data_IF_272719795864
#
_entry.id   IF_272719795864
#
_cell.length_a   1.000
_cell.length_b   1.000
_cell.length_c   1.000
_cell.angle_alpha   90.00
_cell.angle_beta   90.00
_cell.angle_gamma   90.00
#
_symmetry.space_group_name_H-M   'P 1'
#
loop_
_entity.id
_entity.type
_entity.pdbx_description
1 polymer ?
#
# COMPACT_ATOMS: atom_id res chain seq x y z
N UNK A 1 -1.37 3.22 29.34
CA UNK A 1 -0.69 1.96 28.40
C UNK A 1 -1.94 2.65 27.07
N UNK A 2 -1.29 2.59 25.69
CA UNK A 2 -2.10 3.00 24.66
C UNK A 2 -1.99 1.24 24.07
N UNK A 3 -3.22 0.88 23.97
CA UNK A 3 -3.03 -0.58 23.44
C UNK A 3 -2.54 -1.06 21.81
N UNK A 4 -2.21 -1.89 21.66
CA UNK A 4 -1.51 -2.00 20.42
C UNK A 4 -2.79 -1.69 19.45
N UNK A 5 -1.90 -0.71 18.31
CA UNK A 5 -2.33 0.14 17.21
C UNK A 5 -3.04 -1.22 16.11
N UNK A 6 -4.03 -0.89 15.60
CA UNK A 6 -4.89 -2.14 14.48
C UNK A 6 -4.03 -2.42 13.39
N UNK A 7 -3.16 -1.20 13.13
CA UNK A 7 -2.34 -1.29 11.78
C UNK A 7 -0.58 -1.23 12.03
N UNK A 8 0.23 -1.93 11.44
CA UNK A 8 1.41 -1.92 10.94
C UNK A 8 1.77 -1.36 9.82
N UNK A 9 2.99 -0.50 9.91
CA UNK A 9 3.41 0.01 8.65
C UNK A 9 4.57 -1.29 8.13
N UNK A 10 4.12 -1.58 6.84
CA UNK A 10 5.28 -2.74 6.29
C UNK A 10 5.61 -1.92 5.14
N UNK A 11 7.08 -2.50 4.48
CA UNK A 11 7.90 -1.74 3.88
C UNK A 11 7.43 -3.32 2.59
N UNK A 12 7.33 -2.78 1.14
CA UNK A 12 7.36 -3.40 -0.11
C UNK A 12 8.53 -4.15 -0.22
N UNK A 13 9.69 -3.79 -0.49
CA UNK A 13 10.80 -3.26 -0.85
C UNK A 13 11.67 -3.36 1.52
N UNK A 14 11.68 -4.21 1.95
CA UNK A 14 12.23 -4.40 3.07
C UNK A 14 13.44 -3.75 3.67
N UNK A 15 13.73 -3.08 4.30
CA UNK A 15 14.94 -1.97 5.11
C UNK A 15 16.14 -2.98 5.00
N UNK A 16 16.04 -4.14 5.39
CA UNK A 16 17.37 -4.69 5.76
C UNK A 16 17.52 -5.37 4.19
N UNK A 17 16.91 -5.70 3.30
CA UNK A 17 17.20 -5.15 1.66
C UNK A 17 18.03 -4.34 1.46
N UNK A 18 17.69 -3.04 1.53
CA UNK A 18 18.50 -1.81 1.62
C UNK A 18 19.71 -1.90 2.23
N UNK A 19 20.03 -2.32 3.15
CA UNK A 19 21.20 -2.82 3.95
C UNK A 19 22.38 -3.24 3.36
N UNK A 20 21.70 -4.50 2.58
CA UNK A 20 22.65 -5.49 2.44
C UNK A 20 22.48 -5.60 0.78
N UNK A 21 21.87 -5.09 0.11
CA UNK A 21 21.79 -5.30 -1.83
C UNK A 21 22.34 -4.08 -2.25
N UNK A 22 23.62 -4.84 -2.59
CA UNK A 22 24.35 -3.59 -3.45
C UNK A 22 23.88 -3.35 -4.45
N UNK A 23 22.44 -3.18 -5.09
CA UNK A 23 21.97 -2.43 -6.29
C UNK A 23 21.23 -1.59 -5.53
N UNK A 24 20.65 -1.85 -4.30
CA UNK A 24 19.96 -0.86 -3.53
C UNK A 24 20.95 0.34 -3.24
N UNK A 25 21.60 -0.12 -2.48
CA UNK A 25 22.98 0.89 -2.11
C UNK A 25 23.19 1.95 -3.17
N UNK A 26 24.06 1.12 -4.27
CA UNK A 26 24.28 2.19 -5.27
C UNK A 26 22.76 3.28 -5.87
N UNK A 27 22.03 2.48 -5.85
CA UNK A 27 21.23 3.34 -6.33
C UNK A 27 20.66 4.45 -5.24
N UNK A 28 20.74 4.56 -3.96
CA UNK A 28 20.85 5.05 -2.62
C UNK A 28 21.71 6.12 -3.09
N UNK A 29 22.89 5.71 -2.68
CA UNK A 29 24.10 6.35 -2.69
C UNK A 29 24.15 7.71 -4.01
N UNK A 30 23.31 7.20 -5.03
CA UNK A 30 23.65 7.91 -6.76
C UNK A 30 22.09 9.27 -6.48
N UNK A 31 21.56 9.05 -4.93
CA UNK A 31 19.66 9.58 -5.23
C UNK A 31 18.85 9.53 -5.84
N UNK A 32 19.27 8.58 -6.51
CA UNK A 32 18.00 7.54 -7.49
C UNK A 32 16.92 6.71 -6.71
N UNK A 33 17.09 6.94 -5.57
CA UNK A 33 16.17 5.84 -4.58
C UNK A 33 16.11 6.81 -3.27
N UNK A 34 14.98 6.56 -2.60
CA UNK A 34 14.80 6.90 -0.83
C UNK A 34 14.09 5.96 -0.58
N UNK A 35 15.29 5.24 0.66
CA UNK A 35 14.81 4.15 1.48
C UNK A 35 13.95 4.53 2.06
N UNK A 36 13.88 5.79 2.74
CA UNK A 36 12.48 5.81 3.67
C UNK A 36 11.09 6.87 2.55
N UNK A 37 10.99 6.31 1.37
CA UNK A 37 10.40 6.60 1.02
C UNK A 37 8.47 6.32 1.55
N UNK A 38 7.61 7.22 1.81
CA UNK A 38 6.56 6.34 2.21
C UNK A 38 5.45 6.13 1.40
N UNK A 39 5.87 6.50 -0.04
CA UNK A 39 5.37 5.34 -1.19
C UNK A 39 5.96 3.59 -1.11
N UNK A 40 6.94 3.31 -0.52
CA UNK A 40 7.04 2.33 -0.51
C UNK A 40 6.76 1.21 0.82
N UNK A 41 6.05 2.21 1.30
CA UNK A 41 4.81 1.70 2.42
C UNK A 41 3.75 1.18 2.24
N UNK A 42 3.06 0.38 3.37
CA UNK A 42 1.76 -0.23 3.05
C UNK A 42 1.23 -0.43 4.82
N UNK A 43 -0.09 0.13 4.77
CA UNK A 43 -0.41 -0.19 6.31
C UNK A 43 -1.25 -2.19 6.24
N UNK A 44 -0.73 -2.92 7.58
CA UNK A 44 -1.02 -4.09 7.64
C UNK A 44 -1.74 -4.43 8.67
N UNK A 45 -2.92 -5.18 9.00
CA UNK A 45 -3.09 -5.39 9.83
C UNK A 45 -2.75 -6.02 11.33
N UNK A 46 -2.80 -5.67 12.43
CA UNK A 46 -1.39 -6.21 13.58
C UNK A 46 -2.73 -7.27 14.53
N UNK A 47 -3.89 -7.17 13.52
CA UNK A 47 -4.70 -8.53 13.85
C UNK A 47 -5.01 -9.85 13.31
N UNK A 48 -5.08 -10.53 13.14
CA UNK A 48 -5.11 -11.55 12.43
C UNK A 48 -7.17 -11.92 11.87
N UNK A 49 -7.80 -11.49 12.73
CA UNK A 49 -8.86 -11.43 12.50
C UNK A 49 -9.44 -10.46 11.87
N UNK A 50 -9.00 -9.62 11.85
CA UNK A 50 -9.21 -8.06 11.07
C UNK A 50 -8.18 -8.30 9.81
N UNK A 51 -6.98 -8.51 9.63
CA UNK A 51 -6.31 -9.10 8.54
C UNK A 51 -7.12 -10.28 7.86
N UNK A 52 -7.73 -11.50 8.22
CA UNK A 52 -8.63 -12.26 7.56
C UNK A 52 -9.80 -11.60 7.60
N UNK A 53 -10.61 -10.77 7.43
CA UNK A 53 -12.06 -9.80 7.38
C UNK A 53 -11.84 -8.79 6.50
N UNK A 54 -10.80 -8.80 5.71
CA UNK A 54 -10.61 -7.71 5.00
C UNK A 54 -9.45 -8.48 3.78
N UNK A 55 -9.17 -9.89 3.77
CA UNK A 55 -8.95 -10.42 3.05
C UNK A 55 -7.14 -10.66 2.69
N UNK A 56 -6.28 -10.04 3.39
CA UNK A 56 -4.68 -9.61 3.61
C UNK A 56 -3.93 -10.42 4.53
N UNK A 57 -2.89 -10.46 4.15
CA UNK A 57 -1.81 -10.38 5.11
C UNK A 57 -2.08 -9.99 6.49
N UNK A 58 -1.66 -10.69 7.54
CA UNK A 58 -1.21 -9.65 9.30
C UNK A 58 0.14 -9.52 9.28
N UNK A 59 0.46 -8.57 10.02
CA UNK A 59 1.46 -7.77 10.13
C UNK A 59 1.56 -8.49 11.72
N UNK A 60 1.71 -9.24 12.09
CA UNK A 60 1.84 -9.61 13.73
C UNK A 60 3.05 -9.71 14.09
N UNK A 61 4.46 -8.83 13.72
CA UNK A 61 5.60 -9.75 13.67
C UNK A 61 6.76 -9.50 12.57
N UNK A 62 7.98 -10.12 12.91
CA UNK A 62 9.12 -10.43 11.63
C UNK A 62 8.28 -11.72 10.44
N UNK A 63 8.68 -10.93 9.51
CA UNK A 63 8.08 -11.27 8.35
C UNK A 63 8.30 -13.04 8.41
N UNK A 64 7.60 -13.89 7.78
CA UNK A 64 8.64 -14.91 7.21
C UNK A 64 9.65 -15.21 6.35
N UNK A 65 10.76 -15.93 6.43
CA UNK A 65 11.93 -15.60 5.80
C UNK A 65 11.89 -16.02 4.13
N UNK A 66 10.66 -16.80 3.45
CA UNK A 66 10.58 -16.34 1.89
C UNK A 66 10.23 -15.39 1.64
N UNK A 67 9.43 -14.37 2.25
CA UNK A 67 9.32 -13.17 1.89
C UNK A 67 10.95 -12.86 1.85
N UNK A 68 12.10 -12.63 2.03
CA UNK A 68 13.39 -11.70 2.26
C UNK A 68 14.43 -12.83 1.04
N UNK A 69 14.20 -14.09 1.26
CA UNK A 69 14.50 -14.94 0.33
C UNK A 69 14.19 -14.33 -1.21
N UNK A 70 12.51 -14.06 -1.08
CA UNK A 70 12.29 -13.87 -2.40
C UNK A 70 12.35 -12.32 -2.82
N UNK A 71 12.46 -11.50 -2.21
CA UNK A 71 13.05 -10.29 -2.42
C UNK A 71 14.13 -9.56 -2.93
N UNK A 72 15.66 -11.01 -1.97
CA UNK A 72 16.76 -11.02 -2.51
C UNK A 72 16.68 -11.47 -3.68
N UNK A 73 16.40 -12.69 -4.57
CA UNK A 73 16.40 -13.32 -5.63
C UNK A 73 15.69 -12.54 -6.77
N UNK A 74 14.51 -11.80 -6.59
CA UNK A 74 14.04 -10.70 -7.81
C UNK A 74 15.11 -10.05 -7.85
N UNK A 75 15.89 -8.83 -6.86
CA UNK A 75 17.00 -8.22 -6.87
C UNK A 75 18.01 -8.75 -7.14
N UNK A 76 18.84 -9.92 -6.95
CA UNK A 76 19.72 -10.66 -7.83
C UNK A 76 19.26 -10.57 -9.07
N UNK A 77 18.54 -11.38 -9.26
CA UNK A 77 17.59 -11.39 -10.82
C UNK A 77 18.01 -9.79 -11.74
N UNK A 78 17.26 -8.90 -10.71
CA UNK A 78 17.78 -7.62 -11.27
C UNK A 78 19.26 -7.32 -11.32
N UNK A 79 19.45 -7.38 -10.91
CA UNK A 79 21.62 -7.20 -10.76
C UNK A 79 22.30 -8.14 -11.63
N UNK A 80 21.91 -9.10 -12.54
CA UNK A 80 21.77 -10.15 -13.47
C UNK A 80 21.79 -9.52 -14.47
N UNK A 81 20.99 -8.65 -14.90
CA UNK A 81 20.38 -7.83 -16.23
C UNK A 81 21.65 -7.22 -16.92
N UNK A 82 21.74 -6.48 -18.02
CA UNK A 82 22.50 -5.63 -18.57
C UNK A 82 22.84 -4.21 -17.78
N UNK A 83 21.85 -3.86 -17.25
CA UNK A 83 21.55 -2.64 -16.33
C UNK A 83 21.93 -2.83 -15.12
N UNK A 84 21.54 -3.70 -14.54
CA UNK A 84 21.87 -4.06 -13.78
C UNK A 84 23.82 -3.89 -13.53
N UNK A 85 24.07 -5.06 -14.13
CA UNK A 85 25.66 -4.97 -14.33
C UNK A 85 26.24 -3.62 -14.23
N UNK A 86 25.75 -3.02 -15.04
CA UNK A 86 26.23 -1.79 -15.69
C UNK A 86 26.20 -0.46 -14.34
N UNK A 87 25.56 -0.65 -13.72
CA UNK A 87 25.15 0.61 -12.60
C UNK A 87 26.37 -0.29 -11.02
N UNK A 88 26.57 -1.32 -11.32
CA UNK A 88 27.63 -2.11 -9.79
C UNK A 88 29.05 -1.84 -10.51
N UNK A 89 29.38 -1.51 -11.66
CA UNK A 89 30.67 -0.98 -12.14
C UNK A 89 31.19 0.12 -11.25
N UNK A 90 32.38 0.11 -11.40
CA UNK A 90 33.11 1.78 -10.57
C UNK A 90 32.83 3.23 -10.72
N UNK A 91 32.43 3.27 -12.39
CA UNK A 91 31.43 4.33 -12.22
C UNK A 91 30.23 4.04 -12.75
N UNK A 92 29.33 3.53 -12.31
CA UNK A 92 27.99 3.49 -12.87
C UNK A 92 27.18 4.39 -14.02
N UNK A 93 26.78 3.61 -14.81
CA UNK A 93 26.09 3.81 -16.11
C UNK A 93 24.83 5.19 -15.58
N UNK A 94 24.94 6.36 -16.10
CA UNK A 94 23.61 7.23 -15.26
C UNK A 94 22.49 6.98 -16.17
N UNK A 95 22.33 6.72 -17.22
CA UNK A 95 20.66 6.33 -17.77
C UNK A 95 20.73 4.70 -17.08
N UNK A 96 21.56 3.84 -17.11
CA UNK A 96 21.50 2.29 -16.36
C UNK A 96 21.21 2.56 -14.96
N UNK A 97 21.05 3.84 -14.14
CA UNK A 97 20.41 4.00 -13.05
C UNK A 97 19.34 4.31 -12.61
N UNK A 98 18.74 4.96 -13.84
CA UNK A 98 17.47 5.59 -13.53
C UNK A 98 16.43 4.54 -14.26
N UNK A 99 17.28 3.68 -15.27
CA UNK A 99 16.51 2.41 -15.83
C UNK A 99 16.07 1.07 -14.52
N UNK A 100 17.36 1.42 -14.11
CA UNK A 100 17.03 0.32 -12.46
C UNK A 100 16.24 0.99 -11.44
N UNK A 101 16.84 1.87 -11.04
CA UNK A 101 15.75 2.63 -10.40
C UNK A 101 13.90 2.70 -10.38
N UNK A 102 13.76 2.58 -11.78
CA UNK A 102 12.66 1.91 -11.97
C UNK A 102 12.05 1.05 -12.07
N UNK A 103 13.15 0.16 -12.12
CA UNK A 103 12.50 -1.07 -11.94
C UNK A 103 12.38 -1.79 -10.50
N UNK A 104 13.18 -1.28 -9.91
CA UNK A 104 12.93 -1.48 -8.46
C UNK A 104 11.45 -0.80 -7.75
N UNK A 105 11.22 0.55 -8.44
CA UNK A 105 9.79 1.15 -8.09
C UNK A 105 9.18 0.41 -8.36
N UNK A 106 9.27 -0.94 -9.75
CA UNK A 106 7.92 -0.88 -10.39
C UNK A 106 7.66 -2.55 -9.58
N UNK A 107 9.13 -3.13 -8.93
CA UNK A 107 8.96 -4.40 -7.69
C UNK A 107 8.24 -4.11 -6.83
N UNK A 108 9.02 -3.00 -6.13
CA UNK A 108 7.73 -2.46 -5.31
C UNK A 108 6.45 -2.43 -5.03
N UNK A 109 6.19 -1.87 -6.06
CA UNK A 109 4.59 -1.50 -6.13
C UNK A 109 3.94 -2.49 -6.46
N UNK A 110 4.59 -3.76 -7.36
CA UNK A 110 3.87 -5.15 -7.95
C UNK A 110 3.59 -6.35 -6.41
N UNK A 111 4.77 -5.72 -5.84
CA UNK A 111 4.76 -6.65 -3.94
C UNK A 111 3.94 -5.81 -3.26
N UNK A 112 3.38 -4.63 -3.00
CA UNK A 112 2.17 -4.30 -2.55
C UNK A 112 0.89 -4.42 -3.52
N UNK A 113 0.92 -4.14 -4.33
CA UNK A 113 -0.33 -4.68 -5.05
C UNK A 113 -0.48 -6.21 -4.84
N UNK A 114 0.08 -7.51 -4.81
CA UNK A 114 0.26 -8.50 -4.33
C UNK A 114 -0.61 -8.84 -2.90
N UNK A 115 0.20 -7.49 -1.94
CA UNK A 115 -0.35 -7.52 -0.33
C UNK A 115 -1.84 -7.27 -0.53
N UNK A 116 -2.06 -6.51 -1.48
CA UNK A 116 -3.33 -5.86 -1.25
C UNK A 116 -4.49 -6.59 -1.59
N UNK A 117 -4.07 -7.54 -2.77
CA UNK A 117 -4.79 -8.23 -3.18
C UNK A 117 -4.74 -10.30 -2.43
N UNK A 118 -3.88 -9.95 -1.45
CA UNK A 118 -4.09 -10.90 -0.54
C UNK A 118 -3.04 -12.21 -1.47
N UNK A 119 -2.37 -12.07 -2.48
CA UNK A 119 -1.57 -12.95 -2.76
C UNK A 119 -0.13 -13.22 -2.34
N UNK A 120 -0.48 -12.26 -1.88
CA UNK A 120 1.22 -12.38 -1.16
C UNK A 120 0.80 -12.20 0.37
N UNK A 121 1.72 -12.99 1.03
CA UNK A 121 2.03 -12.74 2.39
C UNK A 121 3.48 -12.76 3.22
N UNK A 122 3.19 -12.16 4.44
CA UNK A 122 4.26 -11.68 5.55
C UNK A 122 4.33 -12.26 6.77
N UNK A 123 3.11 -13.09 7.11
CA UNK A 123 2.63 -13.84 8.49
C UNK A 123 1.86 -14.22 8.23
N UNK A 124 1.81 -15.96 8.96
CA UNK A 124 1.06 -16.63 8.95
C UNK A 124 -0.77 -16.00 9.62
N UNK A 125 -1.68 -16.70 8.65
CA UNK A 125 -2.83 -16.47 8.38
C UNK A 125 -3.57 -16.66 9.80
N UNK A 126 -4.94 -16.26 10.22
CA UNK A 126 -5.44 -17.08 11.03
C UNK A 126 -6.05 -18.07 10.18
N UNK A 127 -6.36 -19.34 11.09
CA UNK A 127 -6.70 -20.80 10.18
C UNK A 127 -5.93 -21.77 9.74
N UNK A 128 -4.72 -20.65 8.90
CA UNK A 128 -3.44 -21.08 7.56
C UNK A 128 -2.37 -21.60 8.19
N UNK A 129 -1.85 -22.90 7.76
CA UNK A 129 -0.34 -23.32 8.16
C UNK A 129 0.62 -22.43 7.57
N UNK A 130 1.91 -22.55 8.45
CA UNK A 130 3.09 -21.60 7.80
C UNK A 130 3.45 -22.33 6.75
N UNK A 131 2.92 -23.66 6.26
CA UNK A 131 3.67 -23.82 4.56
C UNK A 131 2.34 -23.77 3.85
N UNK A 132 1.32 -23.35 3.83
CA UNK A 132 0.38 -21.99 3.27
C UNK A 132 0.57 -20.87 2.73
N UNK A 133 1.46 -20.26 3.81
CA UNK A 133 1.84 -19.22 3.80
C UNK A 133 3.32 -19.06 2.86
N UNK A 134 4.19 -19.61 3.36
CA UNK A 134 5.63 -20.34 2.27
C UNK A 134 4.85 -20.39 1.21
N UNK A 135 3.93 -21.11 0.88
CA UNK A 135 3.60 -21.66 -0.71
C UNK A 135 3.11 -20.52 -1.31
N UNK A 136 2.47 -19.47 -0.89
CA UNK A 136 2.09 -18.58 -1.54
C UNK A 136 3.16 -17.50 -1.78
N UNK A 137 3.64 -17.33 -0.44
CA UNK A 137 5.26 -15.75 -0.95
C UNK A 137 6.00 -16.51 -1.91
N UNK A 138 6.46 -18.13 -1.82
CA UNK A 138 7.08 -18.17 -3.00
C UNK A 138 6.55 -18.73 -4.51
N UNK A 139 4.98 -19.01 -4.53
CA UNK A 139 4.43 -18.67 -5.73
C UNK A 139 4.19 -17.34 -6.55
N UNK A 140 3.91 -16.19 -5.13
CA UNK A 140 4.47 -15.03 -6.20
C UNK A 140 6.20 -14.38 -6.27
N UNK A 141 6.81 -14.93 -5.56
CA UNK A 141 7.70 -14.69 -6.19
C UNK A 141 8.93 -15.40 -6.75
N UNK A 142 8.48 -16.28 -7.36
CA UNK A 142 8.27 -17.26 -8.77
C UNK A 142 8.15 -16.71 -10.15
N UNK A 143 7.10 -15.67 -9.82
CA UNK A 143 7.20 -14.80 -11.13
C UNK A 143 6.59 -13.24 -10.98
N UNK A 144 7.19 -12.34 -10.96
CA UNK A 144 6.73 -10.64 -10.31
C UNK A 144 6.39 -10.14 -11.22
N UNK A 145 7.13 -10.26 -12.35
CA UNK A 145 7.12 -9.95 -13.86
C UNK A 145 6.07 -9.87 -14.00
N UNK A 146 5.57 -11.68 -14.50
CA UNK A 146 4.29 -12.16 -14.52
C UNK A 146 3.34 -11.48 -14.22
N UNK A 147 3.15 -11.33 -12.68
CA UNK A 147 2.09 -11.17 -11.63
C UNK A 147 1.68 -9.41 -12.09
N UNK A 148 3.08 -8.88 -12.57
CA UNK A 148 3.05 -6.99 -12.86
C UNK A 148 2.13 -7.45 -13.84
N UNK A 149 2.22 -7.70 -15.14
CA UNK A 149 1.35 -7.87 -16.45
C UNK A 149 0.41 -8.21 -16.44
N UNK A 150 -0.15 -9.32 -15.42
CA UNK A 150 -1.34 -9.67 -15.30
C UNK A 150 -2.24 -8.34 -14.69
N UNK A 151 -1.67 -8.08 -13.91
CA UNK A 151 -2.14 -6.71 -13.02
C UNK A 151 -2.06 -4.97 -13.43
N UNK A 152 -1.35 -4.89 -14.52
CA UNK A 152 -0.87 -3.87 -15.34
C UNK A 152 -1.81 -2.44 -15.19
N UNK A 153 -2.95 -2.86 -14.89
CA UNK A 153 -3.86 -1.77 -14.76
C UNK A 153 -4.11 -0.90 -13.18
N UNK A 154 -3.90 -2.16 -12.85
CA UNK A 154 -3.92 -1.93 -11.04
C UNK A 154 -2.45 -1.66 -10.57
N UNK A 155 -1.39 -1.56 -11.22
CA UNK A 155 -0.47 -1.21 -11.14
C UNK A 155 0.13 0.22 -11.42
N UNK A 156 -0.51 0.79 -12.31
CA UNK A 156 -0.21 2.27 -13.25
C UNK A 156 -1.39 3.01 -12.12
N UNK A 157 -2.12 2.48 -11.60
CA UNK A 157 -3.31 2.92 -11.10
C UNK A 157 -2.54 3.49 -9.69
N UNK A 158 -1.69 2.18 -8.91
CA UNK A 158 -1.31 2.56 -8.09
C UNK A 158 0.00 3.22 -7.88
N UNK A 159 1.29 2.98 -9.24
CA UNK A 159 2.13 4.11 -9.51
C UNK A 159 1.69 5.42 -9.18
N UNK A 160 0.46 5.87 -9.47
CA UNK A 160 0.13 7.34 -9.82
C UNK A 160 -0.36 7.70 -8.30
N UNK A 161 -0.76 7.03 -7.58
CA UNK A 161 -1.54 7.14 -6.28
C UNK A 161 -0.47 7.94 -5.18
N UNK A 162 -0.95 8.47 -4.78
CA UNK A 162 -0.53 9.51 -3.40
C UNK A 162 -0.12 8.21 -2.21
N UNK A 163 1.01 8.75 -1.86
CA UNK A 163 1.22 8.00 -0.41
C UNK A 163 0.46 7.29 0.66
N UNK A 164 -0.05 8.04 0.79
CA UNK A 164 -1.80 8.26 1.82
C UNK A 164 -2.20 7.05 1.32
N UNK A 165 -2.68 6.89 0.35
CA UNK A 165 -3.80 6.29 -0.90
C UNK A 165 -2.89 4.55 -1.09
N UNK A 166 -1.76 4.71 -1.32
CA UNK A 166 -0.82 3.42 -1.06
C UNK A 166 -0.74 2.63 0.14
N UNK A 167 -0.63 3.65 1.11
CA UNK A 167 -0.80 2.90 2.47
C UNK A 167 -1.60 2.47 3.10
N UNK A 168 -2.75 3.17 2.76
CA UNK A 168 -4.24 2.14 3.17
C UNK A 168 -4.80 1.44 1.92
N UNK A 169 -3.74 1.07 0.76
CA UNK A 169 -4.88 0.54 -0.32
C UNK A 169 -5.37 -0.77 -0.11
N UNK A 170 -4.53 -2.26 0.96
CA UNK A 170 -5.21 -2.96 1.63
C UNK A 170 -6.67 -2.50 2.03
N UNK A 171 -7.24 -1.41 2.70
CA UNK A 171 -8.21 -1.02 3.00
C UNK A 171 -9.16 -0.76 2.43
N UNK A 172 -8.97 0.16 1.19
CA UNK A 172 -9.64 1.10 0.61
C UNK A 172 -9.81 0.28 -0.90
N UNK A 173 -9.36 -0.91 -0.82
CA UNK A 173 -9.87 -1.87 -2.11
C UNK A 173 -11.17 -2.06 -3.07
N UNK A 174 -12.13 -2.57 -1.69
CA UNK A 174 -13.50 -2.38 -1.78
C UNK A 174 -14.24 -2.07 -0.67
N UNK A 175 -15.33 -1.87 -0.64
CA UNK A 175 -16.38 -1.47 0.27
C UNK A 175 -15.98 -1.94 1.60
N UNK A 176 -16.67 -3.50 1.09
CA UNK A 176 -16.72 -4.53 1.70
C UNK A 176 -15.28 -4.51 3.12
N UNK A 177 -14.10 -4.22 2.88
CA UNK A 177 -13.12 -4.22 3.75
C UNK A 177 -12.95 -2.79 4.14
N UNK A 178 -13.20 -1.91 3.71
CA UNK A 178 -13.60 -0.38 4.50
C UNK A 178 -14.54 -0.50 5.70
N UNK A 179 -15.94 -0.98 5.83
CA UNK A 179 -16.85 -1.85 6.49
C UNK A 179 -16.34 -2.22 7.76
N UNK A 180 -15.51 -3.32 7.51
CA UNK A 180 -14.95 -4.57 8.25
C UNK A 180 -13.93 -3.79 8.85
N UNK A 181 -13.02 -2.87 8.63
CA UNK A 181 -12.03 -2.12 9.12
C UNK A 181 -12.34 -1.05 10.50
N UNK A 182 -13.96 0.03 9.81
CA UNK A 182 -14.33 0.36 10.81
C UNK A 182 -15.16 0.03 11.48
N UNK A 183 -15.93 -0.91 11.48
CA UNK A 183 -16.70 -1.84 12.52
C UNK A 183 -15.81 -2.54 13.64
N UNK A 184 -14.77 -2.72 13.19
CA UNK A 184 -13.47 -3.38 13.80
C UNK A 184 -12.74 -2.19 14.66
N UNK A 185 -12.55 -1.23 14.43
CA UNK A 185 -12.03 -0.12 14.87
C UNK A 185 -12.88 0.76 15.93
N UNK A 186 -14.39 0.65 15.38
CA UNK A 186 -15.56 0.98 16.25
C UNK A 186 -15.46 0.53 17.89
N UNK A 187 -15.21 -1.13 17.28
CA UNK A 187 -15.63 -2.08 18.20
C UNK A 187 -14.08 -1.96 19.20
N UNK A 188 -12.93 -1.90 18.76
CA UNK A 188 -11.54 -1.93 19.35
C UNK A 188 -10.94 -0.94 20.24
N UNK A 189 -11.48 0.42 20.26
CA UNK A 189 -11.07 1.35 20.69
C UNK A 189 -9.70 1.39 20.85
N UNK A 190 -8.88 1.17 19.71
CA UNK A 190 -7.28 1.45 19.58
C UNK A 190 -7.43 2.78 18.80
N UNK A 191 -6.08 2.90 18.61
CA UNK A 191 -5.41 4.07 17.43
C UNK A 191 -5.34 2.96 16.51
N UNK A 192 -5.40 3.75 15.03
CA UNK A 192 -5.41 2.80 13.67
C UNK A 192 -3.64 2.52 13.48
N UNK A 193 -2.82 3.52 14.02
CA UNK A 193 -1.46 3.61 13.88
C UNK A 193 -0.62 3.72 14.87
N UNK A 194 0.63 3.02 15.30
CA UNK A 194 1.19 3.66 16.52
C UNK A 194 1.69 5.31 16.26
N UNK A 195 1.71 5.64 17.49
CA UNK A 195 1.70 7.38 18.09
C UNK A 195 1.15 8.02 17.12
N UNK A 196 1.37 9.58 16.78
CA UNK A 196 0.56 10.47 16.51
C UNK A 196 -0.44 10.60 17.14
N UNK A 197 -1.24 12.15 16.39
CA UNK A 197 -2.93 11.75 16.78
C UNK A 197 -3.66 11.84 15.97
N UNK A 198 -4.53 11.34 16.90
CA UNK A 198 -5.75 10.37 16.45
C UNK A 198 -6.72 10.73 15.34
N UNK A 199 -6.96 12.00 15.10
CA UNK A 199 -7.88 12.77 14.41
C UNK A 199 -6.85 12.71 13.17
N UNK A 200 -5.33 13.18 13.59
CA UNK A 200 -5.09 12.82 12.01
C UNK A 200 -4.71 11.66 10.75
N UNK A 201 -4.84 10.47 12.19
CA UNK A 201 -5.02 9.14 11.54
C UNK A 201 -6.20 8.69 10.82
N UNK A 202 -7.82 9.52 11.59
CA UNK A 202 -8.68 8.96 10.81
C UNK A 202 -8.62 10.09 9.47
N UNK A 203 -8.54 11.68 9.54
CA UNK A 203 -8.25 12.29 8.64
C UNK A 203 -7.96 11.19 7.49
N UNK A 204 -6.44 10.91 7.62
CA UNK A 204 -5.40 10.32 6.56
C UNK A 204 -6.22 8.72 5.99
N UNK A 205 -7.01 8.14 7.19
CA UNK A 205 -7.85 7.04 6.24
C UNK A 205 -8.94 7.42 5.42
N UNK A 206 -9.78 8.90 6.21
CA UNK A 206 -10.97 9.29 5.58
C UNK A 206 -10.43 10.02 4.42
N UNK A 207 -9.82 10.19 4.28
CA UNK A 207 -8.92 10.62 2.44
C UNK A 207 -8.86 9.85 1.81
N UNK A 208 -8.05 8.56 2.34
CA UNK A 208 -7.62 7.39 1.33
C UNK A 208 -9.06 6.98 0.53
N UNK A 209 -10.40 6.77 1.80
CA UNK A 209 -11.17 6.45 0.79
C UNK A 209 -11.97 7.51 0.03
N UNK A 210 -11.99 8.53 0.20
CA UNK A 210 -12.08 9.50 -0.88
C UNK A 210 -11.56 9.51 -2.08
N UNK A 211 -10.48 9.27 -1.83
CA UNK A 211 -9.32 9.47 -3.23
C UNK A 211 -9.69 8.23 -3.62
N UNK A 212 -9.63 6.66 -3.39
CA UNK A 212 -10.56 5.75 -3.80
C UNK A 212 -12.17 5.66 -4.61
N UNK A 213 -12.57 6.78 -3.69
CA UNK A 213 -13.89 6.91 -4.41
C UNK A 213 -14.04 7.62 -5.47
N UNK A 214 -13.44 8.96 -5.63
CA UNK A 214 -13.37 9.94 -6.57
C UNK A 214 -12.20 9.45 -7.86
N UNK A 215 -11.33 8.69 -7.60
CA UNK A 215 -10.64 8.23 -9.00
C UNK A 215 -11.43 6.74 -9.30
N UNK A 216 -12.65 6.36 -9.03
CA UNK A 216 -13.41 5.78 -9.46
C UNK A 216 -13.14 3.99 -9.25
N UNK A 217 -12.28 3.90 -8.12
CA UNK A 217 -11.73 2.58 -7.72
C UNK A 217 -12.35 2.11 -6.61
N UNK A 218 -13.43 2.98 -6.18
CA UNK A 218 -14.14 2.24 -5.00
C UNK A 218 -15.35 2.70 -5.13
N UNK A 219 -16.40 1.88 -5.18
CA UNK A 219 -18.11 1.78 -5.31
C UNK A 219 -18.36 2.13 -3.54
N UNK A 220 -19.35 3.07 -3.01
CA UNK A 220 -19.68 3.15 -1.69
C UNK A 220 -21.14 2.81 -1.85
N UNK A 221 -21.60 2.12 -1.27
CA UNK A 221 -23.09 1.91 -0.86
C UNK A 221 -23.60 2.91 0.02
N UNK A 222 -24.95 3.51 0.22
CA UNK A 222 -25.81 4.61 1.65
C UNK A 222 -25.69 3.49 2.45
N UNK A 223 -25.25 2.51 2.60
CA UNK A 223 -25.35 1.89 3.80
C UNK A 223 -23.77 1.65 4.25
N UNK A 224 -22.54 1.71 3.35
CA UNK A 224 -21.09 1.92 3.59
C UNK A 224 -21.49 3.42 4.26
N UNK A 225 -21.57 4.53 3.49
CA UNK A 225 -21.41 5.71 3.81
C UNK A 225 -22.08 5.89 5.31
N UNK A 226 -23.17 5.69 5.56
CA UNK A 226 -23.58 5.54 6.85
C UNK A 226 -22.88 5.22 7.92
N UNK A 227 -21.70 3.68 7.99
CA UNK A 227 -20.79 3.37 8.38
C UNK A 227 -19.39 3.95 8.72
N UNK A 228 -18.80 4.58 7.33
CA UNK A 228 -17.97 6.01 7.54
C UNK A 228 -18.56 7.24 8.33
N UNK A 229 -19.37 7.48 8.06
CA UNK A 229 -20.70 8.60 9.00
C UNK A 229 -20.22 8.49 10.31
N UNK A 230 -20.74 7.26 10.83
CA UNK A 230 -20.93 7.11 12.46
C UNK A 230 -19.72 6.88 12.96
N UNK A 231 -18.68 6.45 12.05
CA UNK A 231 -17.18 5.97 12.76
C UNK A 231 -16.28 6.97 12.35
N UNK A 232 -15.93 7.88 11.30
CA UNK A 232 -14.85 8.59 10.72
C UNK A 232 -15.68 10.20 11.12
N UNK A 233 -16.75 10.28 11.06
CA UNK A 233 -17.76 11.78 11.29
C UNK A 233 -18.02 12.10 9.82
N UNK A 234 -19.07 13.16 9.78
CA UNK A 234 -19.65 13.86 8.76
C UNK A 234 -19.00 13.85 7.72
N UNK A 235 -17.86 14.86 8.04
CA UNK A 235 -16.67 15.49 7.41
C UNK A 235 -15.99 14.16 6.55
N UNK A 236 -16.13 12.72 7.06
CA UNK A 236 -15.61 11.89 6.07
C UNK A 236 -16.42 11.41 5.17
N UNK A 237 -17.82 11.26 5.16
CA UNK A 237 -19.22 10.48 4.69
C UNK A 237 -19.38 11.98 3.40
N UNK A 238 -19.26 13.11 3.75
CA UNK A 238 -19.93 14.19 2.88
C UNK A 238 -19.39 14.08 1.48
N UNK A 239 -17.93 13.40 1.05
CA UNK A 239 -17.58 13.19 -0.11
C UNK A 239 -18.13 12.45 -0.50
N UNK A 240 -18.23 11.36 0.21
CA UNK A 240 -18.96 10.02 -0.62
C UNK A 240 -20.55 10.10 -0.99
N UNK A 241 -21.25 11.08 -0.42
CA UNK A 241 -22.40 11.52 -1.13
C UNK A 241 -22.70 11.85 -2.55
N UNK A 242 -21.45 12.55 -2.76
CA UNK A 242 -21.31 13.61 -4.28
C UNK A 242 -20.98 12.81 -5.03
N UNK A 243 -22.21 12.54 -6.53
CA UNK A 243 -21.63 11.42 -7.72
C UNK A 243 -20.21 11.88 -8.46
N UNK A 244 -19.38 10.87 -8.83
CA UNK A 244 -18.88 10.47 -9.13
C UNK A 244 -18.27 11.82 -10.50
N UNK A 245 -17.62 12.53 -10.48
CA UNK A 245 -17.42 14.12 -11.48
C UNK A 245 -18.07 14.79 -11.30
N UNK A 246 -18.74 15.01 -10.43
CA UNK A 246 -19.39 16.33 -9.87
C UNK A 246 -18.40 17.04 -9.20
N UNK A 247 -17.68 16.40 -8.65
CA UNK A 247 -16.72 17.67 -7.81
C UNK A 247 -16.66 18.99 -7.88
N UNK A 248 -15.66 18.54 -9.47
CA UNK A 248 -14.99 19.72 -10.09
C UNK A 248 -16.34 20.74 -10.81
N UNK A 249 -17.32 20.35 -10.77
CA UNK A 249 -18.59 21.50 -11.31
C UNK A 249 -18.88 22.02 -10.24
N UNK A 250 -19.49 21.67 -9.09
CA UNK A 250 -19.15 22.51 -7.39
C UNK A 250 -18.17 23.50 -7.43
N UNK A 251 -17.33 23.33 -7.31
CA UNK A 251 -15.83 24.37 -7.32
C UNK A 251 -16.46 25.15 -7.85
N UNK A 252 -16.50 24.59 -9.75
CA UNK A 252 -16.37 26.30 -10.61
C UNK A 252 -17.84 26.78 -10.30
N UNK A 253 -19.06 26.33 -9.86
CA UNK A 253 -20.61 27.62 -9.63
C UNK A 253 -20.11 28.31 -8.52
N UNK A 254 -18.97 27.56 -7.16
CA UNK A 254 -18.73 28.84 -6.09
C UNK A 254 -17.89 29.86 -7.03
N UNK A 255 -16.60 29.25 -7.44
CA UNK A 255 -16.01 30.90 -7.89
C UNK A 255 -16.78 31.38 -9.39
N UNK A 256 -17.67 30.71 -9.76
CA UNK A 256 -18.49 32.02 -10.61
C UNK A 256 -19.43 32.68 -9.95
N UNK A 257 -19.90 31.92 -8.71
CA UNK A 257 -21.23 32.81 -8.01
C UNK A 257 -20.47 33.95 -7.36
N UNK A 258 -18.86 33.50 -6.77
CA UNK A 258 -18.19 34.66 -5.99
C UNK A 258 -17.81 35.73 -6.64
N UNK A 259 -17.58 35.53 -8.19
CA UNK A 259 -16.96 36.27 -8.85
C UNK A 259 -18.39 37.69 -9.24
N UNK A 260 -19.77 37.17 -9.16
CA UNK A 260 -20.75 38.06 -9.74
C UNK A 260 -21.27 39.03 -8.77
N UNK A 261 -20.74 38.98 -7.49
CA UNK A 261 -20.95 40.02 -6.31
C UNK A 261 -20.24 41.18 -5.83
#
# INVERSE_FOLDING_TARGET
MAGKPLFQQHHGVDQKSFEIDPLLQVLVDNGRLNKDAATNLINLPNDKALARAIGVTPHTGRHIKEYSLGMKDALEDLASTKDGQAILLQKPDPDALDRVALKVQRLSDTVQVALINGDLRTNKALGQTIDQTRALTRAFFGGPDSYAAQNATQLDAHAQASANARQWGGVTHNEGRIVSTLQHFHSAGQPLLAGGNLDLQRHGLSQAIADAYHNGRLTMSPGGVAVVENTLGEEAARPLRVPRGQSGAASMEVLLGNASA
#
